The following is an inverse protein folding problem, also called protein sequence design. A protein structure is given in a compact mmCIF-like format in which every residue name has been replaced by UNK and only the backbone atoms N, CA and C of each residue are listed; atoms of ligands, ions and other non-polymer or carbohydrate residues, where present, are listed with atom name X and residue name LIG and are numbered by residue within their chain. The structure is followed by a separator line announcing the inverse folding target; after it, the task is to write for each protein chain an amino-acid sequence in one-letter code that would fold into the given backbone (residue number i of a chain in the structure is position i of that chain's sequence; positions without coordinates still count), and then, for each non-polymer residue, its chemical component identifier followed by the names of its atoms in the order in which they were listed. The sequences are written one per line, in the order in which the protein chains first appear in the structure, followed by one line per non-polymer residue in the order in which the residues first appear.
data_IF_351593844727
#
_entry.id   IF_351593844727
#
_cell.length_a   1.000
_cell.length_b   1.000
_cell.length_c   1.000
_cell.angle_alpha   90.00
_cell.angle_beta   90.00
_cell.angle_gamma   90.00
#
_symmetry.space_group_name_H-M   'P 1'
#
loop_
_entity.id
_entity.type
_entity.pdbx_description
1 polymer ?
#
# COMPACT_ATOMS: atom_id res chain seq x y z
N UNK A 1 9.63 20.01 -0.37
CA UNK A 1 8.91 20.29 -1.92
C UNK A 1 8.47 19.12 -2.16
N UNK A 2 7.19 19.09 -2.51
CA UNK A 2 7.01 17.52 -3.65
C UNK A 2 7.58 17.24 -4.86
N UNK A 3 8.32 15.85 -5.30
CA UNK A 3 8.66 15.45 -6.11
C UNK A 3 7.45 15.42 -7.47
N UNK A 4 7.93 15.56 -8.57
CA UNK A 4 6.96 15.45 -9.70
C UNK A 4 6.68 14.12 -9.82
N UNK A 5 6.96 13.05 -9.07
CA UNK A 5 6.32 11.82 -8.98
C UNK A 5 5.30 11.45 -8.03
N UNK A 6 5.56 12.25 -6.98
CA UNK A 6 3.94 12.10 -5.89
C UNK A 6 3.16 13.26 -6.59
N UNK A 7 3.35 14.71 -7.28
CA UNK A 7 2.35 15.36 -7.50
C UNK A 7 1.80 14.50 -8.94
N UNK A 8 2.27 13.82 -9.56
CA UNK A 8 2.10 12.92 -10.65
C UNK A 8 0.84 11.76 -10.28
N UNK A 9 1.04 11.27 -8.73
CA UNK A 9 0.40 10.21 -8.33
C UNK A 9 -0.28 10.72 -7.66
N UNK A 10 -0.45 12.09 -7.10
CA UNK A 10 -1.38 12.59 -6.04
C UNK A 10 -2.73 13.04 -7.36
N UNK A 11 -2.46 13.28 -8.32
CA UNK A 11 -3.80 13.89 -9.64
C UNK A 11 -4.41 12.34 -9.97
N UNK A 12 -3.24 11.11 -10.05
CA UNK A 12 -3.92 9.93 -10.76
C UNK A 12 -5.13 9.43 -9.13
N UNK A 13 -4.58 9.95 -8.07
CA UNK A 13 -5.50 9.38 -6.87
C UNK A 13 -6.62 9.89 -6.89
N UNK A 14 -6.49 11.45 -7.24
CA UNK A 14 -8.32 12.54 -6.64
C UNK A 14 -9.20 11.89 -8.40
N UNK A 15 -7.93 11.72 -9.06
CA UNK A 15 -9.14 11.42 -10.44
C UNK A 15 -10.02 9.91 -9.86
N UNK A 16 -9.56 9.52 -9.61
CA UNK A 16 -10.13 7.58 -9.14
C UNK A 16 -10.86 8.47 -8.37
N UNK A 17 -11.12 9.01 -7.45
CA UNK A 17 -11.94 9.25 -6.54
C UNK A 17 -13.10 10.42 -6.63
N UNK A 18 -13.11 10.72 -8.10
CA UNK A 18 -13.67 12.27 -8.37
C UNK A 18 -15.65 11.78 -7.46
N UNK A 19 -16.02 10.51 -7.74
CA UNK A 19 -16.88 10.23 -7.47
C UNK A 19 -17.56 9.76 -6.14
N UNK A 20 -16.33 10.24 -5.49
CA UNK A 20 -16.03 9.81 -3.79
C UNK A 20 -15.96 10.83 -3.08
N UNK A 21 -16.74 11.63 -3.08
CA UNK A 21 -16.29 13.09 -2.73
C UNK A 21 -15.83 13.25 -1.05
N UNK A 22 -16.25 12.38 -0.21
CA UNK A 22 -15.07 12.55 1.27
C UNK A 22 -14.00 11.78 1.14
N UNK A 23 -13.55 10.55 0.30
CA UNK A 23 -12.68 10.17 0.55
C UNK A 23 -11.36 11.39 -0.85
N UNK A 24 -12.45 11.93 -1.57
CA UNK A 24 -11.71 12.81 -2.05
C UNK A 24 -11.19 14.15 -1.71
N UNK A 25 -11.62 14.60 -0.45
CA UNK A 25 -12.04 15.26 0.81
C UNK A 25 -10.66 14.80 1.66
N UNK A 26 -10.57 14.07 2.12
CA UNK A 26 -9.15 13.11 2.42
C UNK A 26 -8.50 13.11 2.24
N UNK A 27 -8.15 12.82 1.18
CA UNK A 27 -6.51 12.97 -0.05
C UNK A 27 -6.46 14.50 0.21
N UNK A 28 -7.12 15.26 -0.25
CA UNK A 28 -6.71 16.72 -0.14
C UNK A 28 -6.22 16.89 1.26
N UNK A 29 -6.78 16.88 2.40
CA UNK A 29 -6.80 16.99 3.47
C UNK A 29 -5.11 16.11 4.27
N UNK A 30 -5.04 14.91 3.72
CA UNK A 30 -3.84 14.28 3.62
C UNK A 30 -2.41 14.98 3.50
N UNK A 31 -2.64 14.88 1.63
CA UNK A 31 -1.74 15.56 0.85
C UNK A 31 -1.14 17.36 0.91
N UNK A 32 -1.72 17.96 1.81
CA UNK A 32 -1.68 19.17 2.45
C UNK A 32 -1.10 19.22 3.66
N UNK A 33 -1.03 18.34 4.50
CA UNK A 33 -0.65 17.65 6.01
C UNK A 33 0.59 17.90 6.33
N UNK A 34 1.44 19.53 6.23
CA UNK A 34 3.23 19.30 6.35
C UNK A 34 3.62 18.06 7.77
N UNK A 35 2.97 17.85 8.49
CA UNK A 35 3.54 17.12 9.70
C UNK A 35 3.81 15.53 8.90
N UNK A 36 2.46 15.28 8.10
CA UNK A 36 2.20 14.04 7.51
C UNK A 36 3.55 13.76 6.31
N UNK A 37 4.03 14.86 5.90
CA UNK A 37 5.56 14.73 4.83
C UNK A 37 6.34 14.75 5.44
N UNK A 38 6.48 15.65 6.71
CA UNK A 38 8.09 15.60 7.26
C UNK A 38 7.90 14.08 7.41
N UNK A 39 7.05 13.18 8.02
CA UNK A 39 7.36 11.74 8.76
C UNK A 39 7.47 11.43 7.94
N UNK A 40 6.92 11.33 6.86
CA UNK A 40 7.07 10.28 5.55
C UNK A 40 8.61 10.64 5.11
N UNK A 41 8.82 11.98 5.11
CA UNK A 41 10.25 12.46 4.37
C UNK A 41 11.72 11.51 5.08
N UNK A 42 11.09 11.76 6.60
CA UNK A 42 12.26 11.22 7.73
C UNK A 42 12.61 9.81 7.41
N UNK A 43 11.20 8.80 7.57
CA UNK A 43 10.94 7.52 7.70
C UNK A 43 11.65 7.16 6.33
N UNK A 44 11.72 7.92 5.25
CA UNK A 44 12.43 7.28 4.07
C UNK A 44 13.74 7.42 3.99
N UNK A 45 14.01 8.99 4.83
CA UNK A 45 15.34 9.51 5.06
C UNK A 45 16.81 8.06 6.07
N UNK A 46 15.76 7.80 6.79
CA UNK A 46 16.58 6.37 7.82
C UNK A 46 16.40 5.13 7.41
N UNK A 47 14.85 4.75 6.37
CA UNK A 47 15.21 3.87 5.75
C UNK A 47 16.50 3.82 4.70
N UNK A 48 16.79 4.30 3.97
CA UNK A 48 17.53 4.22 3.08
C UNK A 48 18.79 4.57 3.79
N UNK A 49 19.29 5.47 4.02
CA UNK A 49 20.15 6.29 4.52
C UNK A 49 21.02 5.43 5.75
N UNK A 50 19.98 5.13 6.86
CA UNK A 50 20.87 4.57 8.24
C UNK A 50 20.64 2.64 7.71
N UNK A 51 19.62 2.66 7.38
CA UNK A 51 19.47 0.89 7.17
C UNK A 51 19.62 0.30 6.44
N UNK A 52 19.55 1.42 4.45
CA UNK A 52 20.13 0.17 3.47
C UNK A 52 19.16 -0.13 3.03
N UNK A 53 17.63 -0.06 3.09
CA UNK A 53 16.46 -0.44 2.86
C UNK A 53 15.87 0.28 1.23
N UNK A 54 15.04 -0.23 0.50
CA UNK A 54 14.50 0.44 -0.02
C UNK A 54 13.20 1.80 0.23
N UNK A 55 12.83 2.28 -0.66
CA UNK A 55 12.13 3.40 -0.32
C UNK A 55 11.09 3.43 0.21
N UNK A 56 10.94 4.23 0.96
CA UNK A 56 9.55 3.46 2.23
C UNK A 56 8.66 5.25 2.64
N UNK A 57 9.29 6.01 1.65
CA UNK A 57 8.57 7.70 1.89
C UNK A 57 7.48 7.99 0.88
N UNK A 58 7.55 9.36 0.63
CA UNK A 58 6.16 9.48 0.39
C UNK A 58 5.36 9.29 -1.14
N UNK A 59 6.40 8.79 -1.91
CA UNK A 59 6.09 8.55 -3.30
C UNK A 59 5.47 6.99 -3.16
N UNK A 60 6.21 5.73 -2.45
CA UNK A 60 5.61 4.27 -1.81
C UNK A 60 4.18 4.31 -1.16
N UNK A 61 3.98 5.34 -0.28
CA UNK A 61 2.91 5.37 0.56
C UNK A 61 1.43 5.70 -0.65
N UNK A 62 1.93 6.82 -1.53
CA UNK A 62 1.12 7.31 -2.95
C UNK A 62 1.00 6.09 -3.44
N UNK A 63 1.89 5.34 -3.86
CA UNK A 63 1.70 4.03 -4.95
C UNK A 63 0.70 3.36 -4.05
N UNK A 64 0.94 2.84 -2.65
CA UNK A 64 0.07 1.79 -2.30
C UNK A 64 -1.25 2.59 -1.94
N UNK A 65 -1.79 3.44 -2.08
CA UNK A 65 -2.76 4.56 -1.48
C UNK A 65 -3.23 4.50 -3.13
N UNK A 66 -2.77 4.01 -4.07
CA UNK A 66 -3.17 4.14 -5.48
C UNK A 66 -3.98 2.77 -5.93
N UNK A 67 -2.63 1.64 -5.23
CA UNK A 67 -2.95 0.33 -5.90
C UNK A 67 -4.23 0.23 -4.58
N UNK A 68 -4.39 0.07 -4.21
CA UNK A 68 -5.41 -0.17 -3.17
C UNK A 68 -6.51 0.55 -3.51
N UNK A 69 -7.09 1.35 -3.88
CA UNK A 69 -8.06 2.36 -4.60
C UNK A 69 -8.44 1.44 -5.26
N UNK A 70 -7.61 1.04 -6.38
CA UNK A 70 -7.96 0.47 -7.78
C UNK A 70 -8.40 -0.58 -7.35
N UNK A 71 -7.72 -1.54 -6.53
CA UNK A 71 -8.25 -2.80 -5.94
C UNK A 71 -9.89 -2.53 -5.37
N UNK A 72 -9.57 -1.71 -4.65
CA UNK A 72 -11.05 -1.45 -3.95
C UNK A 72 -12.61 -1.65 -4.93
N UNK A 73 -12.33 -0.14 -5.73
CA UNK A 73 -12.99 -0.47 -7.22
C UNK A 73 -13.51 -1.00 -7.67
N UNK A 74 -12.11 -2.00 -7.79
CA UNK A 74 -12.71 -3.65 -8.94
C UNK A 74 -13.72 -4.43 -8.13
N UNK A 75 -13.41 -4.25 -6.65
CA UNK A 75 -14.17 -5.65 -5.53
C UNK A 75 -15.98 -4.78 -5.91
N UNK A 76 -15.81 -3.18 -5.89
CA UNK A 76 -17.27 -2.93 -5.82
C UNK A 76 -18.20 -2.96 -7.22
N UNK A 77 -17.19 -2.87 -8.43
CA UNK A 77 -18.07 -2.89 -9.67
C UNK A 77 -18.13 -4.88 -9.59
N UNK A 78 -17.72 -5.39 -9.10
CA UNK A 78 -17.72 -6.91 -9.32
C UNK A 78 -19.37 -6.86 -8.10
N UNK A 79 -19.51 -6.55 -7.06
CA UNK A 79 -20.49 -6.06 -5.78
C UNK A 79 -20.30 -6.91 -4.98
N UNK A 80 -18.87 -7.11 -4.56
CA UNK A 80 -18.63 -7.65 -3.47
C UNK A 80 -18.06 -6.49 -2.55
N UNK A 81 -18.89 -6.92 -1.20
CA UNK A 81 -19.11 -5.72 0.11
C UNK A 81 -17.78 -6.35 0.48
N UNK A 82 -17.23 -5.07 1.02
CA UNK A 82 -16.35 -4.85 2.16
C UNK A 82 -16.59 -5.09 3.46
N UNK A 83 -15.36 -5.40 4.43
CA UNK A 83 -15.58 -5.85 5.67
C UNK A 83 -16.91 -5.00 6.33
N UNK A 84 -16.60 -3.92 6.04
CA UNK A 84 -17.93 -2.65 7.21
C UNK A 84 -18.94 -2.79 6.73
N UNK A 85 -19.35 -3.08 4.99
CA UNK A 85 -20.23 -3.57 4.63
C UNK A 85 -21.05 -4.93 5.22
N UNK A 86 -20.37 -5.84 4.88
CA UNK A 86 -20.59 -7.32 5.23
C UNK A 86 -21.29 -6.83 6.84
N UNK A 87 -20.47 -6.61 7.51
CA UNK A 87 -20.99 -6.34 9.15
C UNK A 87 -22.14 -5.31 9.20
N UNK A 88 -22.57 -4.52 8.25
CA UNK A 88 -23.52 -3.15 8.27
C UNK A 88 -22.86 -2.65 9.53
N UNK A 89 -21.46 -2.23 9.57
CA UNK A 89 -21.24 -1.34 10.18
C UNK A 89 -20.88 0.20 9.67
N UNK A 90 -20.52 0.32 8.43
CA UNK A 90 -20.27 1.05 7.77
C UNK A 90 -20.44 0.73 5.98
N UNK A 91 -19.75 2.24 5.70
CA UNK A 91 -20.03 2.20 3.67
C UNK A 91 -18.70 1.80 3.18
N UNK A 92 -19.34 1.59 1.68
CA UNK A 92 -18.08 1.78 0.96
C UNK A 92 -17.11 2.39 0.95
N UNK A 93 -17.67 3.65 1.31
CA UNK A 93 -16.57 5.25 1.40
C UNK A 93 -15.98 4.84 2.56
N UNK A 94 -16.52 4.08 3.80
CA UNK A 94 -15.69 4.21 5.26
C UNK A 94 -14.62 3.61 4.87
N UNK A 95 -14.69 1.83 4.27
CA UNK A 95 -13.63 1.27 3.84
C UNK A 95 -12.83 1.85 3.22
N UNK A 96 -12.70 2.89 2.15
CA UNK A 96 -12.43 3.62 1.52
C UNK A 96 -11.06 4.37 2.19
N UNK A 97 -11.92 5.28 3.11
CA UNK A 97 -11.14 6.23 4.25
C UNK A 97 -10.34 4.86 4.70
N UNK A 98 -10.52 4.25 5.61
CA UNK A 98 -9.50 3.66 6.06
C UNK A 98 -8.25 3.38 5.77
N UNK A 99 -8.72 2.07 4.53
CA UNK A 99 -7.59 2.31 3.50
C UNK A 99 -6.47 3.19 3.23
N UNK A 100 -7.15 4.39 2.42
CA UNK A 100 -6.14 5.44 2.39
C UNK A 100 -5.81 6.27 3.66
N UNK A 101 -5.88 6.01 4.75
CA UNK A 101 -5.40 6.62 5.54
C UNK A 101 -4.03 5.47 6.44
N UNK A 102 -4.06 4.50 6.12
CA UNK A 102 -3.77 3.31 6.35
C UNK A 102 -2.49 3.54 5.52
N UNK A 103 -2.78 3.34 3.96
CA UNK A 103 -1.66 3.62 3.01
C UNK A 103 -1.02 4.87 3.13
N UNK A 104 -1.31 6.11 3.39
CA UNK A 104 -0.55 7.18 3.41
C UNK A 104 0.53 7.01 5.08
N UNK A 105 0.19 5.77 5.74
CA UNK A 105 0.71 6.08 7.54
C UNK A 105 1.22 4.70 7.84
N UNK A 106 1.63 3.58 6.58
CA UNK A 106 2.09 2.28 7.53
C UNK A 106 2.75 2.02 7.51
N UNK A 107 3.89 2.55 6.85
CA UNK A 107 5.32 3.03 7.28
C UNK A 107 6.35 3.86 7.82
N UNK A 108 5.13 5.07 8.74
CA UNK A 108 5.49 5.78 9.07
C UNK A 108 7.07 5.90 10.05
N UNK A 109 6.78 4.39 10.99
CA UNK A 109 7.47 3.55 11.75
C UNK A 109 8.90 3.04 11.43
N UNK A 110 8.87 3.45 10.16
CA UNK A 110 10.41 2.81 9.67
C UNK A 110 11.56 3.92 10.32
N UNK A 111 10.52 5.53 10.63
CA UNK A 111 11.88 6.72 10.98
C UNK A 111 12.07 6.04 12.02
N UNK A 112 12.00 5.05 13.23
CA UNK A 112 12.25 4.38 14.50
C UNK A 112 13.07 3.72 14.39
N UNK A 113 12.47 2.12 13.59
CA UNK A 113 13.08 0.83 13.70
C UNK A 113 12.76 0.51 12.33
N UNK A 114 13.08 -0.79 11.42
CA UNK A 114 12.67 -1.73 11.05
C UNK A 114 12.41 -2.89 11.61
N UNK A 115 12.66 -3.11 12.53
CA UNK A 115 11.79 -4.12 13.28
C UNK A 115 10.45 -3.75 14.52
N UNK A 116 9.22 -4.31 14.33
CA UNK A 116 8.48 -3.53 14.44
C UNK A 116 7.61 -2.04 14.14
N UNK A 117 8.02 -2.29 12.78
CA UNK A 117 7.82 -0.60 12.56
C UNK A 117 6.27 -0.44 11.94
N UNK A 118 5.53 -1.54 11.91
CA UNK A 118 4.12 -1.66 11.65
C UNK A 118 3.13 -1.14 12.99
N UNK A 119 3.82 -1.08 14.10
CA UNK A 119 3.43 -0.92 15.39
C UNK A 119 3.89 0.71 15.91
N UNK A 120 4.96 0.66 15.73
CA UNK A 120 5.23 2.19 15.19
C UNK A 120 4.68 3.28 14.83
N UNK A 121 4.61 2.56 13.61
CA UNK A 121 3.54 3.12 12.30
C UNK A 121 2.15 3.56 12.96
N UNK A 122 1.53 2.42 13.33
CA UNK A 122 0.14 2.74 14.19
C UNK A 122 0.08 3.84 15.20
N UNK A 123 0.99 3.74 16.66
CA UNK A 123 1.51 5.08 17.05
C UNK A 123 1.62 6.33 16.65
N UNK A 124 2.29 6.48 16.19
CA UNK A 124 2.90 7.62 15.36
C UNK A 124 1.23 8.14 14.31
N UNK A 125 0.69 7.62 13.56
CA UNK A 125 -0.57 7.77 12.99
C UNK A 125 -1.43 8.05 13.50
N UNK A 126 -1.82 7.71 15.04
CA UNK A 126 -2.91 8.09 15.92
C UNK A 126 -3.34 9.63 15.56
N UNK A 127 -2.33 10.47 15.99
CA UNK A 127 -3.06 11.77 15.85
C UNK A 127 -3.35 12.54 14.57
N UNK A 128 -2.63 12.04 13.62
CA UNK A 128 -3.12 12.38 12.23
C UNK A 128 -4.28 12.41 11.82
N UNK A 129 -4.73 10.47 12.13
CA UNK A 129 -5.67 9.93 11.89
C UNK A 129 -7.18 11.04 12.69
N UNK A 130 -6.88 10.92 13.64
CA UNK A 130 -7.76 11.67 14.65
C UNK A 130 -8.06 13.07 13.89
N UNK A 131 -6.76 13.82 13.99
CA UNK A 131 -7.33 15.32 13.57
C UNK A 131 -8.46 15.28 12.11
N UNK A 132 -7.84 13.82 11.20
CA UNK A 132 -8.10 13.99 9.74
C UNK A 132 -9.83 13.98 9.73
N UNK A 133 -10.12 12.77 10.36
CA UNK A 133 -11.54 12.07 10.94
C UNK A 133 -12.33 13.38 11.85
N UNK A 134 -11.65 13.50 12.42
CA UNK A 134 -12.24 15.02 12.96
C UNK A 134 -12.73 16.19 11.75
N UNK A 135 -11.72 16.47 11.35
CA UNK A 135 -12.24 17.49 9.96
C UNK A 135 -13.54 16.59 8.79
N UNK A 136 -13.32 15.42 8.35
CA UNK A 136 -13.98 15.05 7.49
C UNK A 136 -15.59 14.94 8.33
N UNK A 137 -15.58 14.03 9.33
CA UNK A 137 -16.65 14.10 10.11
C UNK A 137 -16.66 14.19 12.29
N UNK A 138 -17.21 15.52 11.91
CA UNK A 138 -17.28 16.17 13.44
C UNK A 138 -18.06 15.97 14.43
N UNK A 139 -19.10 15.55 13.73
CA UNK A 139 -20.76 15.05 14.56
C UNK A 139 -20.69 13.36 14.53
N UNK A 140 -20.27 13.11 13.75
CA UNK A 140 -20.05 11.29 13.66
C UNK A 140 -18.81 10.32 14.43
N UNK A 141 -19.41 10.10 15.49
CA UNK A 141 -18.12 9.52 16.50
C UNK A 141 -17.81 8.17 15.89
N UNK A 142 -19.32 7.42 15.62
CA UNK A 142 -19.35 5.67 14.90
C UNK A 142 -18.35 5.71 14.08
N UNK A 143 -18.58 6.81 12.53
CA UNK A 143 -17.85 6.49 11.75
C UNK A 143 -16.28 6.70 11.89
N UNK A 144 -15.78 7.42 12.62
CA UNK A 144 -14.60 7.65 13.39
C UNK A 144 -14.02 6.52 14.00
N UNK A 145 -14.90 5.94 14.68
CA UNK A 145 -14.41 5.14 15.45
C UNK A 145 -14.10 3.57 14.53
N UNK A 146 -14.99 3.32 13.70
CA UNK A 146 -14.65 2.28 13.07
C UNK A 146 -13.71 2.15 11.68
N UNK A 147 -13.56 3.66 11.19
CA UNK A 147 -12.36 4.17 10.05
C UNK A 147 -11.50 4.32 10.61
N UNK A 148 -11.23 4.60 11.78
CA UNK A 148 -9.87 4.15 12.35
C UNK A 148 -9.60 3.03 13.14
N UNK A 149 -10.63 2.24 13.72
CA UNK A 149 -10.08 0.88 13.56
C UNK A 149 -9.52 -0.28 12.94
N UNK A 150 -10.34 0.33 11.76
CA UNK A 150 -10.00 -0.94 10.56
C UNK A 150 -8.59 -0.48 9.93
N UNK A 151 -7.80 1.25 9.65
CA UNK A 151 -6.77 2.06 9.51
C UNK A 151 -5.86 1.09 10.19
N UNK A 152 -6.02 1.08 11.75
CA UNK A 152 -5.14 0.46 12.71
C UNK A 152 -5.23 -0.75 12.26
N UNK A 153 -5.67 -1.54 11.97
CA UNK A 153 -5.53 -2.61 11.42
C UNK A 153 -5.02 -3.09 10.51
N UNK A 154 -5.05 -2.51 9.46
CA UNK A 154 -4.33 -2.32 8.01
C UNK A 154 -2.74 -1.70 8.45
N UNK A 155 -2.52 -1.11 9.19
CA UNK A 155 -1.07 -0.70 9.27
C UNK A 155 -0.85 -1.51 10.49
N UNK A 156 -1.04 -2.27 11.01
CA UNK A 156 -0.18 -3.08 12.29
C UNK A 156 0.05 -4.31 11.23
N UNK A 157 -0.70 -4.61 10.22
CA UNK A 157 -1.22 -5.61 9.06
C UNK A 157 -0.33 -5.99 7.85
N UNK A 158 0.65 -4.71 7.73
CA UNK A 158 0.98 -4.93 6.37
C UNK A 158 2.07 -5.41 5.97
N UNK A 159 3.11 -6.11 7.26
CA UNK A 159 3.72 -6.78 7.36
C UNK A 159 3.42 -8.15 7.18
N UNK A 160 2.63 -8.92 6.82
CA UNK A 160 2.20 -10.48 7.27
C UNK A 160 2.40 -10.97 8.40
N UNK A 161 3.21 -10.60 9.43
CA UNK A 161 3.79 -11.04 10.73
C UNK A 161 2.61 -10.99 11.54
N UNK A 162 1.30 -10.42 11.45
CA UNK A 162 0.25 -10.24 12.17
C UNK A 162 -1.32 -11.31 11.51
N UNK A 163 -2.17 -11.70 12.26
CA UNK A 163 -3.32 -12.50 11.54
C UNK A 163 -3.59 -10.73 11.13
N UNK A 164 -4.70 -10.98 10.14
CA UNK A 164 -5.57 -9.68 9.77
C UNK A 164 -7.01 -10.71 9.42
N UNK A 165 -8.30 -9.39 9.43
CA UNK A 165 -9.33 -10.20 9.67
C UNK A 165 -9.93 -9.40 8.13
N UNK A 166 -10.03 -7.71 8.62
CA UNK A 166 -10.67 -7.02 7.59
C UNK A 166 -10.00 -7.62 6.26
N UNK A 167 -11.25 -7.67 4.90
CA UNK A 167 -10.68 -7.20 3.45
C UNK A 167 -9.84 -6.00 3.12
N UNK A 168 -10.20 -5.02 3.77
CA UNK A 168 -9.49 -3.78 3.88
C UNK A 168 -8.15 -3.87 4.45
N UNK A 169 -7.57 -4.45 5.27
CA UNK A 169 -6.70 -4.73 5.66
C UNK A 169 -5.95 -5.51 5.06
N UNK A 170 -6.34 -6.93 4.57
CA UNK A 170 -5.85 -7.64 3.02
C UNK A 170 -5.08 -7.11 1.77
N UNK A 171 -6.20 -6.22 1.82
CA UNK A 171 -6.49 -5.05 0.14
C UNK A 171 -4.60 -4.55 0.65
N UNK A 172 -4.67 -3.66 1.87
CA UNK A 172 -3.42 -2.98 2.19
C UNK A 172 -1.96 -3.69 1.82
N UNK A 173 -1.76 -4.90 2.69
CA UNK A 173 -1.22 -6.07 2.37
C UNK A 173 -0.62 -6.46 1.26
N UNK A 174 -2.13 -6.40 0.15
CA UNK A 174 -1.13 -6.72 -1.22
C UNK A 174 -0.46 -5.59 -1.80
N UNK A 175 -1.56 -4.23 -1.83
CA UNK A 175 -1.23 -3.18 -2.38
C UNK A 175 0.29 -2.37 -2.16
N UNK A 176 0.71 -2.83 -1.01
CA UNK A 176 2.35 -2.45 -0.63
C UNK A 176 2.72 -3.49 -1.46
N UNK A 177 2.71 -4.75 -0.80
CA UNK A 177 3.41 -6.27 -1.72
C UNK A 177 3.63 -5.41 -3.52
N UNK A 178 2.35 -4.82 -3.82
CA UNK A 178 2.78 -4.28 -5.41
C UNK A 178 3.40 -3.37 -5.52
N UNK A 179 3.95 -2.79 -5.07
CA UNK A 179 4.60 -1.75 -5.09
C UNK A 179 6.42 -1.79 -4.59
N UNK A 180 6.95 -3.00 -5.93
CA UNK A 180 8.24 -3.68 -5.89
C UNK A 180 8.83 -3.22 -6.58
N UNK A 181 8.34 -2.41 -7.42
CA UNK A 181 9.54 -2.09 -8.82
C UNK A 181 10.67 -1.71 -9.26
N UNK A 182 11.41 -1.62 -10.03
CA UNK A 182 12.56 -1.01 -9.57
C UNK A 182 13.45 0.37 -9.33
N UNK A 183 12.42 1.02 -9.69
CA UNK A 183 12.13 2.65 -8.98
C UNK A 183 12.26 2.48 -7.63
N UNK A 184 11.80 1.75 -6.49
CA UNK A 184 12.36 1.46 -5.05
C UNK A 184 13.57 1.24 -5.03
N UNK A 185 14.65 0.21 -5.54
CA UNK A 185 15.76 -0.31 -5.05
C UNK A 185 16.65 1.12 -5.93
N UNK A 186 16.52 1.93 -6.97
CA UNK A 186 17.49 2.53 -7.24
C UNK A 186 18.19 3.09 -6.59
N UNK A 187 17.87 3.99 -5.77
CA UNK A 187 18.86 4.81 -4.65
C UNK A 187 19.53 4.22 -3.70
N UNK A 188 18.76 3.07 -3.24
CA UNK A 188 19.40 2.05 -2.11
C UNK A 188 21.09 1.58 -3.26
N UNK A 189 20.63 0.73 -4.45
CA UNK A 189 21.80 0.11 -5.22
C UNK A 189 22.74 1.79 -5.34
N UNK A 190 22.37 2.63 -5.45
CA UNK A 190 23.43 3.34 -5.74
C UNK A 190 24.63 3.81 -4.63
N UNK A 191 24.16 3.98 -3.81
CA UNK A 191 24.54 4.11 -2.29
C UNK A 191 25.83 3.21 -1.56
N UNK A 192 24.59 1.95 -1.63
CA UNK A 192 25.71 0.72 -1.09
C UNK A 192 25.78 0.27 -2.21
N UNK A 193 27.40 0.27 -2.53
CA UNK A 193 28.23 -0.59 -3.51
C UNK A 193 29.11 -2.08 -3.03
N UNK A 194 28.68 -1.73 -1.34
CA UNK A 194 29.28 -3.61 -0.83
C UNK A 194 28.08 -4.03 -0.41
N UNK A 195 28.54 -5.30 -1.15
CA UNK A 195 27.47 -6.81 -0.96
C UNK A 195 27.19 -6.87 0.50
N UNK A 196 25.74 -7.50 0.79
CA UNK A 196 25.49 -7.15 2.19
C UNK A 196 24.12 -8.53 2.05
N UNK A 197 23.80 -8.90 3.31
CA UNK A 197 23.30 -10.33 3.67
C UNK A 197 21.49 -9.36 2.93
N UNK A 198 20.73 -10.23 2.13
CA UNK A 198 19.53 -9.40 1.58
C UNK A 198 19.80 -8.81 0.73
N UNK A 199 20.82 -8.79 -0.19
CA UNK A 199 20.67 -7.85 -1.23
C UNK A 199 19.67 -8.17 -2.34
N UNK A 200 19.62 -9.93 -2.06
CA UNK A 200 18.88 -10.32 -3.24
C UNK A 200 17.56 -9.30 -3.21
N UNK A 201 17.16 -8.88 -2.38
CA UNK A 201 15.54 -8.09 -2.43
C UNK A 201 16.05 -7.25 -3.60
N UNK A 202 16.92 -6.06 -3.54
CA UNK A 202 17.68 -5.12 -4.47
C UNK A 202 17.65 -5.41 -5.82
N UNK A 203 18.53 -6.68 -5.90
CA UNK A 203 18.45 -7.12 -7.59
C UNK A 203 17.27 -7.71 -8.10
N UNK A 204 16.53 -8.54 -7.16
CA UNK A 204 14.88 -8.97 -7.59
C UNK A 204 14.28 -7.96 -8.06
N UNK A 205 14.07 -7.23 -6.93
CA UNK A 205 13.44 -5.78 -7.06
C UNK A 205 13.77 -4.65 -8.62
N UNK A 206 14.82 -4.87 -8.93
CA UNK A 206 15.64 -4.36 -10.05
C UNK A 206 14.87 -4.51 -11.22
N UNK A 207 15.00 -5.99 -11.39
CA UNK A 207 13.75 -6.80 -12.25
C UNK A 207 12.97 -6.50 -12.45
N UNK A 208 12.38 -6.06 -11.31
CA UNK A 208 10.81 -6.15 -11.64
C UNK A 208 10.23 -4.76 -13.14
N UNK A 209 9.97 -4.82 -13.98
CA UNK A 209 9.69 -3.46 -15.24
C UNK A 209 7.90 -3.05 -14.49
N UNK A 210 7.38 -3.77 -14.54
CA UNK A 210 6.12 -3.41 -14.39
C UNK A 210 5.08 -4.37 -13.69
N UNK A 211 4.37 -3.83 -12.96
CA UNK A 211 3.18 -4.26 -11.71
C UNK A 211 1.71 -3.57 -12.28
N UNK A 212 1.10 -4.26 -12.92
CA UNK A 212 -0.33 -3.79 -13.62
C UNK A 212 -1.57 -4.54 -12.52
N UNK A 213 -2.46 -3.77 -12.31
CA UNK A 213 -3.84 -3.74 -11.26
C UNK A 213 -4.80 -3.82 -12.40
N UNK A 214 -5.66 -4.54 -12.84
CA UNK A 214 -6.43 -4.35 -13.30
C UNK A 214 -7.65 -5.68 -13.08
N UNK A 215 -9.03 -5.56 -14.05
CA UNK A 215 -10.43 -6.92 -13.93
C UNK A 215 -9.61 -8.12 -13.66
N UNK A 216 -9.91 -9.04 -13.68
CA UNK A 216 -9.18 -10.43 -14.06
C UNK A 216 -10.29 -10.86 -14.41
N UNK A 217 -9.96 -12.01 -15.19
CA UNK A 217 -11.24 -13.15 -15.86
C UNK A 217 -11.50 -14.20 -14.94
N UNK A 218 -10.67 -14.73 -14.13
CA UNK A 218 -11.09 -15.83 -13.15
C UNK A 218 -10.99 -15.61 -11.80
N UNK A 219 -10.74 -14.29 -11.13
CA UNK A 219 -11.37 -13.71 -10.48
C UNK A 219 -10.95 -12.08 -10.41
N UNK A 220 -11.96 -11.24 -9.24
CA UNK A 220 -12.13 -9.86 -9.58
C UNK A 220 -10.68 -9.46 -10.26
N UNK A 221 -9.95 -9.31 -8.89
CA UNK A 221 -8.57 -8.25 -9.47
C UNK A 221 -7.59 -9.70 -10.18
N UNK A 222 -7.10 -9.06 -11.21
CA UNK A 222 -5.96 -9.63 -11.48
C UNK A 222 -4.86 -8.34 -11.27
N UNK A 223 -3.60 -9.16 -11.21
CA UNK A 223 -1.98 -8.72 -10.69
C UNK A 223 -1.39 -9.26 -11.96
N UNK A 224 -0.98 -8.07 -12.89
CA UNK A 224 0.06 -9.36 -14.19
C UNK A 224 1.57 -8.07 -13.76
N UNK A 225 2.48 -9.05 -13.55
CA UNK A 225 4.09 -8.90 -12.93
C UNK A 225 4.39 -8.66 -14.59
N UNK A 226 5.66 -8.11 -15.35
CA UNK A 226 6.27 -7.72 -16.35
C UNK A 226 7.96 -7.89 -15.73
N UNK A 227 8.66 -8.60 -16.27
CA UNK A 227 10.21 -8.72 -15.85
C UNK A 227 11.51 -8.65 -17.04
N UNK A 228 12.47 -8.30 -16.59
CA UNK A 228 13.54 -7.96 -17.70
C UNK A 228 14.20 -9.40 -17.20
N UNK A 229 14.19 -10.56 -15.96
CA UNK A 229 14.76 -11.67 -15.68
C UNK A 229 14.13 -12.11 -14.53
N UNK A 230 14.77 -13.56 -14.47
CA UNK A 230 14.54 -14.80 -13.47
C UNK A 230 14.69 -14.18 -12.30
N UNK A 231 15.56 -13.19 -11.89
CA UNK A 231 15.52 -13.11 -10.52
C UNK A 231 14.77 -12.04 -10.09
N UNK A 232 13.42 -11.41 -10.58
CA UNK A 232 12.18 -11.15 -10.62
C UNK A 232 11.66 -11.86 -9.67
N UNK A 233 11.22 -13.65 -10.06
CA UNK A 233 10.69 -14.68 -9.55
C UNK A 233 10.70 -14.59 -7.90
N UNK A 234 11.79 -14.51 -7.48
CA UNK A 234 11.95 -14.10 -5.96
C UNK A 234 11.49 -13.29 -5.34
N UNK A 235 11.17 -12.02 -6.09
CA UNK A 235 10.30 -11.25 -5.17
C UNK A 235 8.87 -11.30 -5.36
N UNK A 236 8.62 -11.88 -6.40
CA UNK A 236 6.84 -12.86 -6.35
C UNK A 236 7.07 -13.23 -5.27
N UNK A 237 7.34 -14.02 -5.44
CA UNK A 237 7.62 -15.72 -4.36
C UNK A 237 7.42 -15.33 -3.05
N UNK A 238 8.49 -14.81 -2.63
CA UNK A 238 9.21 -14.54 -1.28
C UNK A 238 8.20 -13.10 -0.39
N UNK A 239 7.83 -11.90 -1.53
CA UNK A 239 7.48 -10.67 -1.20
C UNK A 239 5.72 -10.65 -1.48
N UNK A 240 5.53 -10.69 -2.78
CA UNK A 240 4.15 -10.50 -3.01
C UNK A 240 3.17 -11.89 -2.49
N UNK A 241 3.39 -12.89 -3.53
CA UNK A 241 2.60 -14.07 -2.78
C UNK A 241 2.53 -14.70 -1.39
N UNK A 242 3.79 -14.03 -0.61
CA UNK A 242 3.57 -14.48 0.67
C UNK A 242 2.65 -13.41 1.56
N UNK A 243 2.47 -12.32 1.08
CA UNK A 243 1.44 -11.57 1.17
C UNK A 243 -0.11 -11.56 0.95
N UNK A 244 -0.16 -12.00 -0.39
CA UNK A 244 -1.36 -12.58 -0.55
C UNK A 244 -2.24 -13.56 -0.12
N UNK A 245 -1.21 -14.63 0.02
CA UNK A 245 -1.58 -16.03 0.95
C UNK A 245 -2.28 -15.92 2.31
N UNK A 246 -1.82 -14.97 3.12
CA UNK A 246 -2.19 -14.48 4.23
C UNK A 246 -3.74 -13.24 4.45
N UNK A 247 -3.42 -12.76 2.83
CA UNK A 247 -4.28 -11.81 2.96
C UNK A 247 -6.26 -12.59 2.76
N UNK A 248 -6.84 -11.72 4.06
CA UNK A 248 -8.30 -12.51 3.76
C UNK A 248 -8.82 -12.13 2.25
N UNK A 249 -8.52 -11.26 1.53
CA UNK A 249 -8.67 -10.80 0.17
C UNK A 249 -7.89 -11.72 -1.12
N UNK A 250 -7.45 -12.79 -0.27
CA UNK A 250 -6.70 -13.68 -1.25
C UNK A 250 -7.47 -14.21 -2.32
N UNK A 251 -8.76 -14.59 -1.92
CA UNK A 251 -9.99 -15.32 -2.84
C UNK A 251 -10.94 -14.25 -4.43
N UNK A 252 -10.42 -13.02 -3.80
CA UNK A 252 -10.65 -11.92 -5.38
C UNK A 252 -9.11 -11.90 -6.29
N UNK A 253 -8.34 -12.53 -5.82
CA UNK A 253 -7.00 -12.09 -6.52
C UNK A 253 -6.73 -13.62 -7.30
N UNK A 254 -6.20 -12.96 -8.69
CA UNK A 254 -5.26 -13.80 -9.75
C UNK A 254 -3.66 -13.14 -9.89
N UNK A 255 -3.00 -13.98 -9.84
CA UNK A 255 -1.51 -13.02 -10.04
C UNK A 255 -0.98 -14.24 -11.38
N UNK A 256 -0.21 -13.16 -12.19
CA UNK A 256 0.15 -13.61 -13.54
C UNK A 256 1.88 -12.63 -13.34
N UNK A 257 2.91 -13.85 -13.41
CA UNK A 257 4.02 -13.22 -13.77
C UNK A 257 4.95 -13.51 -15.24
N UNK A 258 5.38 -13.00 -15.46
CA UNK A 258 6.75 -13.43 -16.81
C UNK A 258 7.63 -12.45 -17.15
N UNK A 259 8.88 -13.25 -17.83
CA UNK A 259 10.13 -12.54 -18.33
C UNK A 259 9.61 -11.35 -19.78
N UNK A 260 9.77 -10.59 -19.80
CA UNK A 260 9.42 -9.94 -21.53
C UNK A 260 9.84 -10.96 -22.33
N UNK A 261 9.04 -11.26 -23.37
CA UNK A 261 8.65 -12.25 -24.32
C UNK A 261 8.80 -13.86 -23.88
N UNK A 262 8.68 -14.16 -23.00
CA UNK A 262 8.35 -15.28 -22.51
C UNK A 262 6.50 -15.39 -22.33
N UNK A 263 6.32 -16.57 -21.63
CA UNK A 263 5.12 -17.02 -21.50
C UNK A 263 5.21 -16.77 -20.58
N UNK A 264 3.64 -16.48 -19.08
CA UNK A 264 3.16 -15.52 -17.96
C UNK A 264 2.84 -16.76 -17.12
N UNK A 265 3.45 -17.27 -16.40
CA UNK A 265 3.16 -18.29 -15.33
C UNK A 265 1.98 -17.77 -14.23
N UNK A 266 1.09 -18.66 -14.72
CA UNK A 266 -0.10 -18.40 -13.30
C UNK A 266 0.43 -18.82 -12.29
N UNK A 267 0.33 -18.45 -11.16
CA UNK A 267 0.31 -18.12 -9.56
C UNK A 267 -0.75 -18.77 -9.04
N UNK A 268 -1.41 -17.84 -9.33
CA UNK A 268 -2.93 -17.80 -8.55
C UNK A 268 -4.44 -17.84 -9.20
#
# INVERSE_FOLDING_TARGET
MKSVKELATESKIQDRLKNHPECLELVRYLFNDEELQEMQEYSNNVSIRRLGYNDHGPVHMRQVVGNAIKMLNILHEFEIKTSLEQEEMGSFEDSMCAVILAGMMHDLGMSISRQGHEKMSAMLAQPIIERALMHLFPNDLHRRVIIRAVATEAIIGHMSTKKIHSIEAGIILIADGCDMTKGRARIPMQLNTTPRVGDIHKYSANAINRISIHKGERKPIKIDIEMSGDVGFFQIEEVLLSKIDVSPAKQFVELYAGVVGQERKCYL
#
